data_IF_161218847266
#
_entry.id   IF_161218847266
#
_cell.length_a   1.000
_cell.length_b   1.000
_cell.length_c   1.000
_cell.angle_alpha   90.00
_cell.angle_beta   90.00
_cell.angle_gamma   90.00
#
_symmetry.space_group_name_H-M   'P 1'
#
loop_
_entity.id
_entity.type
_entity.pdbx_description
1 polymer ?
#
# COMPACT_ATOMS: atom_id res chain seq x y z
N UNK A 1 -10.79 -17.22 16.01
CA UNK A 1 -11.88 -17.13 14.30
C UNK A 1 -11.06 -16.13 13.36
N UNK A 2 -10.84 -16.99 11.81
CA UNK A 2 -10.81 -17.19 10.47
C UNK A 2 -10.07 -15.29 10.11
N UNK A 3 -9.34 -14.60 10.27
CA UNK A 3 -9.02 -13.25 9.93
C UNK A 3 -9.92 -12.97 8.81
N UNK A 4 -10.34 -11.83 8.42
CA UNK A 4 -10.54 -11.31 6.96
C UNK A 4 -9.61 -11.33 5.78
N UNK A 5 -10.21 -11.81 4.87
CA UNK A 5 -8.93 -11.09 3.39
C UNK A 5 -8.06 -10.05 3.46
N UNK A 6 -9.43 -9.06 3.97
CA UNK A 6 -8.24 -7.95 4.07
C UNK A 6 -8.84 -6.90 5.29
N UNK A 7 -8.43 -6.02 5.60
CA UNK A 7 -8.60 -5.11 6.37
C UNK A 7 -8.24 -4.19 6.57
N UNK A 8 -8.43 -2.95 6.94
CA UNK A 8 -8.24 -1.34 7.10
C UNK A 8 -8.71 -0.53 8.22
N UNK A 9 -7.99 -0.03 9.11
CA UNK A 9 -7.60 0.84 10.26
C UNK A 9 -7.80 2.08 9.40
N UNK A 10 -8.38 3.35 10.22
CA UNK A 10 -8.29 4.38 9.29
C UNK A 10 -7.84 5.59 10.88
N UNK A 11 -6.69 6.08 10.38
CA UNK A 11 -6.81 7.43 11.52
C UNK A 11 -8.03 8.92 10.95
N UNK A 12 -7.47 9.84 12.12
CA UNK A 12 -7.92 10.87 11.44
C UNK A 12 -7.20 12.09 10.29
N UNK A 13 -6.08 11.15 9.53
CA UNK A 13 -5.78 11.59 8.49
C UNK A 13 -4.50 11.34 8.04
N UNK A 14 -4.02 11.67 6.50
CA UNK A 14 -2.92 11.39 6.43
C UNK A 14 -1.80 13.02 6.54
N UNK A 15 -1.24 12.96 7.19
CA UNK A 15 -0.40 14.70 7.95
C UNK A 15 0.95 14.76 7.10
N UNK A 16 1.54 15.21 7.11
CA UNK A 16 2.50 15.87 6.58
C UNK A 16 3.72 16.44 7.66
N UNK A 17 4.81 15.63 7.95
CA UNK A 17 5.75 15.61 8.63
C UNK A 17 6.94 17.04 8.53
N UNK A 18 6.42 17.74 7.64
CA UNK A 18 7.28 19.04 6.99
C UNK A 18 8.62 19.10 7.46
N UNK A 19 9.59 17.95 7.14
CA UNK A 19 10.81 17.56 7.40
C UNK A 19 10.79 17.74 8.94
N UNK A 20 10.11 17.89 10.27
CA UNK A 20 10.59 17.70 11.33
C UNK A 20 11.12 16.43 12.15
N UNK A 21 11.36 14.89 11.48
CA UNK A 21 11.59 14.37 11.95
C UNK A 21 10.73 13.25 12.94
N UNK A 22 9.28 13.64 12.45
CA UNK A 22 8.41 13.30 13.64
C UNK A 22 7.53 11.88 13.14
N UNK A 23 8.56 11.38 12.40
CA UNK A 23 7.77 9.65 11.92
C UNK A 23 7.36 9.25 12.85
N UNK A 24 8.07 8.73 14.26
CA UNK A 24 7.72 8.25 15.27
C UNK A 24 6.19 8.80 15.99
N UNK A 25 6.09 10.01 16.11
CA UNK A 25 5.18 10.83 16.71
C UNK A 25 3.65 10.41 15.75
N UNK A 26 3.42 10.88 13.98
CA UNK A 26 2.85 10.26 13.16
C UNK A 26 2.28 8.92 13.24
N UNK A 27 3.25 7.86 13.63
CA UNK A 27 2.88 6.19 13.40
C UNK A 27 1.91 6.17 15.09
N UNK A 28 2.61 6.51 16.13
CA UNK A 28 1.72 6.62 17.00
C UNK A 28 0.57 6.66 17.52
N UNK A 29 0.49 8.09 16.87
CA UNK A 29 -0.58 8.80 17.06
C UNK A 29 -1.76 8.44 16.39
N UNK A 30 -1.07 8.34 14.76
CA UNK A 30 -2.43 7.24 13.81
C UNK A 30 -2.79 5.76 14.55
N UNK A 31 -1.53 4.89 15.13
CA UNK A 31 -2.50 3.92 15.70
C UNK A 31 -3.12 3.62 17.01
N UNK A 32 -3.08 4.92 17.68
CA UNK A 32 -3.79 5.30 19.22
C UNK A 32 -5.63 5.72 18.46
N UNK A 33 -5.18 6.40 17.54
CA UNK A 33 -6.47 7.01 17.25
C UNK A 33 -7.98 6.06 16.72
N UNK A 34 -6.79 4.96 15.88
CA UNK A 34 -8.03 4.00 15.37
C UNK A 34 -8.02 3.00 16.43
N UNK A 35 -7.30 3.13 17.56
CA UNK A 35 -7.48 1.89 18.59
C UNK A 35 -8.66 2.30 19.32
N UNK A 36 -8.20 3.75 19.64
CA UNK A 36 -9.59 3.91 21.03
C UNK A 36 -10.73 4.87 20.20
N UNK A 37 -10.59 4.95 19.15
CA UNK A 37 -12.49 4.92 17.70
C UNK A 37 -12.85 3.28 18.12
N UNK A 38 -12.15 2.74 18.80
CA UNK A 38 -12.99 1.19 19.43
C UNK A 38 -13.67 1.84 20.86
N UNK A 39 -13.16 2.53 21.31
CA UNK A 39 -13.87 2.87 22.60
C UNK A 39 -14.55 3.91 22.49
N UNK A 40 -14.51 5.12 21.81
CA UNK A 40 -15.26 5.83 21.67
C UNK A 40 -16.49 6.56 20.62
N UNK A 41 -15.71 5.14 19.90
CA UNK A 41 -17.00 5.40 18.05
C UNK A 41 -16.50 6.40 17.33
N UNK A 42 -15.38 7.22 17.58
CA UNK A 42 -15.17 8.03 16.45
C UNK A 42 -13.90 8.33 16.46
N UNK A 43 -13.38 8.54 15.43
CA UNK A 43 -12.02 8.92 15.41
C UNK A 43 -11.88 10.65 16.07
N UNK A 44 -10.50 10.67 17.19
CA UNK A 44 -10.02 11.21 17.74
C UNK A 44 -8.70 12.06 17.30
N UNK A 45 -8.51 12.87 16.69
CA UNK A 45 -6.91 13.60 16.55
C UNK A 45 -6.27 13.52 17.28
N UNK A 46 -5.82 13.11 17.91
CA UNK A 46 -4.05 13.38 18.83
C UNK A 46 -2.77 13.64 18.60
N UNK A 47 -2.42 14.49 19.13
CA UNK A 47 -1.29 15.76 19.18
C UNK A 47 0.14 14.89 19.19
N UNK A 48 0.44 15.40 18.40
CA UNK A 48 1.96 14.77 17.90
C UNK A 48 2.98 15.84 18.80
N UNK A 49 2.80 17.12 18.62
CA UNK A 49 3.44 17.92 19.92
C UNK A 49 2.91 17.44 20.88
N UNK A 50 2.64 16.75 21.50
CA UNK A 50 2.24 15.78 22.97
C UNK A 50 3.53 15.05 22.79
N UNK A 51 3.03 14.14 21.88
CA UNK A 51 4.31 12.96 21.82
C UNK A 51 5.53 13.46 21.50
N UNK A 52 6.03 14.57 21.00
CA UNK A 52 7.58 15.23 20.85
C UNK A 52 7.88 15.67 22.38
N UNK A 53 7.43 15.98 23.15
CA UNK A 53 7.34 16.29 24.01
C UNK A 53 7.53 15.63 25.01
N UNK A 54 6.97 14.62 25.21
CA UNK A 54 6.84 13.07 25.85
C UNK A 54 8.49 12.59 25.66
N UNK A 55 8.66 12.51 24.39
CA UNK A 55 9.63 11.79 23.73
C UNK A 55 10.79 12.86 24.58
N UNK A 56 11.22 13.73 24.62
CA UNK A 56 12.34 14.85 24.62
C UNK A 56 12.54 14.76 26.40
N UNK A 57 11.37 14.34 26.91
CA UNK A 57 11.75 14.41 27.93
C UNK A 57 12.89 13.16 28.88
N UNK A 58 12.89 11.69 27.72
CA UNK A 58 13.47 10.96 27.63
C UNK A 58 14.52 10.43 27.24
N UNK A 59 14.46 10.98 26.02
CA UNK A 59 15.12 10.52 24.87
C UNK A 59 17.08 10.97 25.11
N UNK A 60 17.29 11.79 25.89
CA UNK A 60 18.72 12.09 25.89
C UNK A 60 19.57 12.18 24.61
N UNK A 61 18.79 13.12 23.89
CA UNK A 61 19.22 13.55 22.85
C UNK A 61 18.79 15.26 22.56
N UNK A 62 19.24 15.68 23.32
CA UNK A 62 18.83 17.06 23.02
C UNK A 62 18.89 17.59 21.21
N UNK A 63 20.14 17.42 20.78
CA UNK A 63 20.66 17.89 19.79
C UNK A 63 20.07 16.96 18.42
N UNK A 64 19.10 15.84 18.77
CA UNK A 64 18.51 15.58 17.79
C UNK A 64 17.42 15.65 17.28
N UNK A 65 16.53 15.53 15.92
CA UNK A 65 15.21 15.83 15.53
C UNK A 65 14.34 14.89 15.85
N UNK A 66 15.07 13.45 16.05
CA UNK A 66 14.07 12.63 16.14
C UNK A 66 14.25 11.65 17.53
N UNK A 67 13.37 10.71 17.40
CA UNK A 67 13.16 9.89 18.93
C UNK A 67 13.01 8.53 18.41
N UNK A 68 13.88 7.06 19.82
CA UNK A 68 13.82 6.45 19.60
C UNK A 68 12.16 5.48 19.76
N UNK A 69 11.50 5.05 18.97
CA UNK A 69 9.96 4.70 19.10
C UNK A 69 9.85 4.19 20.71
N UNK A 70 10.39 3.40 20.96
CA UNK A 70 10.26 2.35 22.16
C UNK A 70 10.25 3.10 22.96
N UNK A 71 10.66 4.66 23.51
CA UNK A 71 11.00 5.14 24.25
C UNK A 71 9.90 6.36 24.23
N UNK A 72 9.31 6.65 22.91
CA UNK A 72 8.30 7.41 22.92
C UNK A 72 6.53 6.20 23.32
N UNK A 73 6.86 5.63 22.65
CA UNK A 73 5.15 4.02 23.37
C UNK A 73 5.74 3.72 24.52
N UNK A 74 6.89 3.61 25.19
CA UNK A 74 6.64 3.67 26.72
C UNK A 74 6.05 4.80 27.49
N UNK A 75 7.10 6.02 26.98
CA UNK A 75 6.05 7.24 27.58
C UNK A 75 4.43 7.34 27.42
N UNK A 76 4.10 6.85 26.58
CA UNK A 76 2.37 7.17 26.09
C UNK A 76 2.13 5.69 26.47
N UNK A 77 2.67 4.91 26.72
CA UNK A 77 1.82 3.70 28.40
C UNK A 77 2.26 4.49 29.66
N UNK A 78 2.59 5.63 29.96
CA UNK A 78 2.86 6.50 31.29
C UNK A 78 1.95 7.00 31.30
N UNK A 79 1.79 7.96 30.05
CA UNK A 79 0.69 8.79 30.30
C UNK A 79 -0.38 9.55 29.50
N UNK A 80 -0.76 8.50 28.48
CA UNK A 80 -1.28 8.65 27.25
C UNK A 80 -0.86 10.11 26.24
N UNK A 81 -2.39 10.32 25.37
CA UNK A 81 -1.80 11.47 24.82
C UNK A 81 -2.99 12.15 24.46
N UNK A 82 -3.04 13.63 24.73
CA UNK A 82 -3.96 14.44 24.74
C UNK A 82 -4.32 14.76 23.22
N UNK A 83 -5.77 15.06 22.87
CA UNK A 83 -6.26 15.31 21.34
C UNK A 83 -5.31 16.74 20.99
N UNK A 84 -5.13 16.97 19.47
CA UNK A 84 -4.25 17.86 18.73
C UNK A 84 -5.15 18.93 19.22
N UNK A 85 -6.91 19.25 19.54
CA UNK A 85 -7.52 20.41 19.97
C UNK A 85 -7.00 20.96 20.81
N UNK A 86 -6.02 20.41 22.02
CA UNK A 86 -6.08 20.84 23.01
C UNK A 86 -4.59 21.31 23.48
N UNK A 87 -4.06 20.77 22.71
CA UNK A 87 -2.03 20.70 22.67
C UNK A 87 -1.58 20.54 20.82
N UNK A 88 -2.63 21.78 20.03
CA UNK A 88 -1.89 22.04 19.03
C UNK A 88 -0.76 21.58 18.53
N UNK A 89 -0.56 21.01 16.98
CA UNK A 89 0.87 21.31 16.38
C UNK A 89 1.43 22.65 16.14
N UNK A 90 2.74 22.56 16.67
CA UNK A 90 3.27 23.59 16.61
C UNK A 90 4.46 23.56 15.58
N UNK A 91 4.26 25.06 14.57
CA UNK A 91 5.09 24.85 13.38
C UNK A 91 6.73 25.28 13.67
N UNK A 92 6.87 26.14 14.63
CA UNK A 92 8.14 26.48 15.16
C UNK A 92 8.70 25.06 15.30
N UNK A 93 10.31 25.44 14.87
CA UNK A 93 10.97 23.79 14.75
C UNK A 93 12.11 23.77 15.09
N UNK A 94 12.28 24.93 16.47
CA UNK A 94 13.57 24.78 17.81
C UNK A 94 12.91 23.51 18.47
N UNK A 95 12.53 22.65 18.57
CA UNK A 95 11.90 21.65 19.49
C UNK A 95 13.99 20.75 20.48
N UNK A 96 15.20 21.41 19.57
CA UNK A 96 16.03 20.65 20.02
C UNK A 96 16.80 21.45 21.43
N UNK A 97 15.64 22.55 21.74
CA UNK A 97 15.93 23.65 22.99
C UNK A 97 15.40 23.29 23.69
N UNK A 98 14.38 21.86 23.75
CA UNK A 98 13.24 21.84 24.71
C UNK A 98 12.33 22.82 25.02
N UNK A 99 12.21 23.72 24.30
CA UNK A 99 10.93 25.13 23.99
C UNK A 99 9.55 24.14 23.29
N UNK A 100 9.05 23.78 24.26
CA UNK A 100 8.00 23.12 24.02
C UNK A 100 6.40 24.11 24.36
N UNK A 101 4.82 24.21 23.72
CA UNK A 101 4.06 24.75 24.37
C UNK A 101 3.82 24.56 25.79
N UNK A 102 3.59 25.44 26.83
CA UNK A 102 3.48 24.89 28.05
C UNK A 102 2.31 24.02 28.19
N UNK A 103 2.81 22.74 29.35
CA UNK A 103 1.64 22.39 29.63
C UNK A 103 1.04 22.07 30.74
N UNK A 104 -0.69 21.68 30.90
CA UNK A 104 -1.10 21.59 31.86
C UNK A 104 -1.38 20.54 32.34
N UNK A 105 -2.17 20.38 34.01
CA UNK A 105 -2.42 19.33 34.08
C UNK A 105 -4.16 18.73 33.83
N UNK A 106 -4.91 20.00 33.29
CA UNK A 106 -5.81 19.35 32.38
C UNK A 106 -5.47 18.91 31.29
N UNK A 107 -4.46 18.91 30.57
CA UNK A 107 -4.07 17.97 29.48
C UNK A 107 -3.61 16.36 29.85
N UNK A 108 -2.63 16.66 31.13
CA UNK A 108 -2.39 15.56 31.41
C UNK A 108 -3.67 14.33 31.83
N UNK A 109 -4.81 15.05 32.47
CA UNK A 109 -5.82 14.41 33.05
C UNK A 109 -6.89 13.85 31.83
N UNK A 110 -6.84 14.14 30.18
CA UNK A 110 -7.23 14.37 29.47
C UNK A 110 -6.45 13.03 28.84
N UNK A 111 -5.15 13.43 28.95
CA UNK A 111 -4.24 12.05 28.11
C UNK A 111 -4.74 10.79 28.53
N UNK A 112 -5.05 10.89 29.87
CA UNK A 112 -5.40 9.07 30.74
C UNK A 112 -6.46 8.80 29.34
N UNK A 113 -6.95 9.56 28.76
CA UNK A 113 -8.68 8.92 27.90
C UNK A 113 -8.13 7.94 26.72
N UNK A 114 -6.90 8.64 26.34
CA UNK A 114 -5.66 7.79 25.11
C UNK A 114 -5.01 6.56 25.60
N UNK A 115 -4.83 6.37 26.86
CA UNK A 115 -3.76 5.58 27.52
C UNK A 115 -3.87 4.24 27.42
N UNK A 116 -2.80 3.67 26.25
CA UNK A 116 -2.72 2.32 26.19
C UNK A 116 -2.00 1.57 27.59
N UNK A 117 -2.17 0.19 27.99
CA UNK A 117 -2.09 -0.21 29.23
C UNK A 117 -0.38 -0.78 29.17
N UNK A 118 -0.15 -0.72 27.81
CA UNK A 118 1.21 -1.48 27.65
C UNK A 118 1.75 -1.48 26.12
N UNK A 119 3.24 -1.38 25.84
CA UNK A 119 4.02 -1.33 24.77
C UNK A 119 3.95 -3.38 24.31
N UNK A 120 3.45 -3.46 23.26
CA UNK A 120 4.33 -5.28 22.69
C UNK A 120 4.95 -5.52 21.84
N UNK A 121 6.16 -6.09 21.91
CA UNK A 121 7.08 -6.35 21.19
C UNK A 121 6.46 -8.01 19.87
N UNK A 122 6.47 -7.28 18.86
CA UNK A 122 6.25 -8.46 17.81
C UNK A 122 7.45 -8.50 17.25
N UNK A 123 7.27 -9.78 16.58
CA UNK A 123 8.89 -10.36 16.22
C UNK A 123 8.31 -9.61 14.29
N UNK A 124 9.34 -9.62 13.73
CA UNK A 124 8.84 -9.01 12.61
C UNK A 124 8.85 -9.90 11.09
N UNK A 125 9.30 -11.41 11.33
CA UNK A 125 8.91 -12.23 10.59
C UNK A 125 7.38 -13.11 11.32
N UNK A 126 6.55 -12.84 12.62
CA UNK A 126 5.51 -13.71 12.44
C UNK A 126 4.41 -12.47 11.94
N UNK A 127 3.83 -12.70 10.67
CA UNK A 127 3.24 -12.36 10.16
C UNK A 127 1.57 -12.13 10.67
N UNK A 128 0.98 -13.80 11.11
CA UNK A 128 -0.30 -14.28 11.84
C UNK A 128 -0.48 -12.98 12.94
N UNK A 129 0.37 -12.75 14.08
CA UNK A 129 0.48 -11.76 14.85
C UNK A 129 0.32 -10.21 14.90
N UNK A 130 1.09 -10.50 13.77
CA UNK A 130 0.67 -8.53 12.94
C UNK A 130 -0.66 -8.52 12.41
N UNK A 131 -0.94 -9.16 11.66
CA UNK A 131 -2.53 -9.29 11.24
C UNK A 131 -3.75 -9.26 12.43
N UNK A 132 -3.41 -10.17 13.61
CA UNK A 132 -4.10 -10.23 14.65
C UNK A 132 -4.15 -8.77 15.29
N UNK A 133 -2.82 -8.24 15.52
CA UNK A 133 -2.80 -6.77 16.10
C UNK A 133 -3.38 -5.71 15.34
N UNK A 134 -2.89 -6.42 14.03
CA UNK A 134 -4.57 -5.17 13.05
C UNK A 134 -5.95 -5.12 13.41
N UNK A 135 -6.22 -6.48 13.07
CA UNK A 135 -7.89 -6.67 13.17
C UNK A 135 -8.33 -5.89 14.79
N UNK A 136 -7.56 -6.42 15.95
CA UNK A 136 -7.89 -6.40 17.40
C UNK A 136 -7.34 -5.52 17.78
N UNK A 137 -6.05 -4.78 17.48
CA UNK A 137 -5.58 -3.95 18.54
C UNK A 137 -5.44 -2.48 17.63
N UNK A 138 -5.37 -2.02 16.24
CA UNK A 138 -5.84 -0.63 15.80
C UNK A 138 -4.74 -1.53 14.64
N UNK A 139 -3.68 -1.79 14.91
CA UNK A 139 -2.67 -1.79 14.01
C UNK A 139 -1.39 -2.18 14.86
N UNK A 140 0.28 -2.16 13.95
CA UNK A 140 1.28 -2.14 14.57
C UNK A 140 1.97 -0.44 14.17
N UNK A 141 3.01 -0.08 14.53
CA UNK A 141 3.89 0.81 14.23
C UNK A 141 5.37 0.16 13.89
N UNK A 142 5.86 0.20 12.92
CA UNK A 142 7.42 -0.22 12.53
C UNK A 142 8.52 0.34 12.32
N UNK A 143 9.74 0.30 12.70
CA UNK A 143 10.59 0.76 11.95
C UNK A 143 10.95 0.04 10.98
N UNK A 144 10.90 1.06 9.75
CA UNK A 144 11.23 0.88 8.38
C UNK A 144 12.80 1.35 8.11
N UNK A 145 13.66 0.45 7.11
CA UNK A 145 14.51 0.91 6.58
C UNK A 145 14.19 2.06 5.60
N UNK A 146 15.31 2.94 5.20
CA UNK A 146 14.91 4.03 4.12
C UNK A 146 16.05 3.46 3.11
N UNK A 147 15.25 3.04 1.59
CA UNK A 147 16.27 3.10 0.52
C UNK A 147 15.62 4.27 -0.78
N UNK A 148 16.93 4.14 -1.88
CA UNK A 148 16.60 5.32 -2.28
C UNK A 148 15.29 5.04 -3.32
N UNK A 149 15.74 3.97 -3.71
CA UNK A 149 14.30 3.65 -4.63
C UNK A 149 13.07 3.52 -3.84
N UNK A 150 12.61 3.43 -2.37
CA UNK A 150 11.50 3.71 -1.54
C UNK A 150 11.01 4.89 -1.87
N UNK A 151 11.98 5.68 -1.97
CA UNK A 151 11.91 7.27 -2.05
C UNK A 151 10.38 7.99 -2.92
N UNK A 152 10.12 7.00 -3.70
CA UNK A 152 9.34 7.31 -5.00
C UNK A 152 8.36 5.85 -5.54
N UNK A 153 7.98 5.34 -4.24
CA UNK A 153 7.59 3.78 -4.78
C UNK A 153 6.74 3.48 -6.12
N UNK A 154 6.98 2.48 -6.72
CA UNK A 154 6.12 2.60 -7.89
C UNK A 154 4.58 2.34 -7.46
N UNK A 155 3.38 3.23 -7.51
CA UNK A 155 1.87 3.42 -7.23
C UNK A 155 2.25 3.18 -5.68
N UNK A 156 2.89 3.27 -5.03
CA UNK A 156 2.98 2.76 -3.29
C UNK A 156 3.57 1.51 -3.16
N UNK A 157 4.13 0.69 -3.85
CA UNK A 157 4.14 -0.65 -3.97
C UNK A 157 5.91 -0.43 -3.56
N UNK A 158 6.45 -1.19 -2.55
CA UNK A 158 7.64 -1.14 -1.44
C UNK A 158 7.62 -2.72 -1.83
N UNK A 159 8.96 -3.13 -2.83
CA UNK A 159 9.41 -4.43 -3.31
C UNK A 159 10.34 -4.27 -2.82
N UNK A 160 11.49 -5.53 -2.84
CA UNK A 160 12.51 -5.40 -2.59
C UNK A 160 13.54 -5.14 -3.83
N UNK A 161 14.94 -4.55 -3.09
CA UNK A 161 15.45 -3.22 -3.67
C UNK A 161 16.35 -4.01 -4.60
N UNK A 162 17.07 -3.34 -5.41
CA UNK A 162 18.18 -3.80 -6.61
C UNK A 162 19.05 -4.37 -5.54
N UNK A 163 19.55 -5.32 -6.00
CA UNK A 163 20.81 -6.28 -5.53
C UNK A 163 21.93 -5.13 -5.31
N UNK A 164 22.61 -4.71 -3.70
CA UNK A 164 23.82 -4.44 -3.30
C UNK A 164 23.32 -2.81 -3.13
N UNK A 165 21.67 -2.80 -3.20
CA UNK A 165 21.44 -1.32 -2.49
C UNK A 165 21.63 -1.17 -1.17
N UNK A 166 21.83 -0.12 -0.62
CA UNK A 166 22.65 -0.24 1.14
C UNK A 166 20.96 1.10 1.65
N UNK A 167 20.52 0.89 2.67
CA UNK A 167 20.07 1.59 3.68
C UNK A 167 20.05 2.89 4.03
N UNK A 168 19.51 4.21 3.74
CA UNK A 168 20.37 5.86 4.24
C UNK A 168 19.60 6.28 4.86
N UNK A 169 18.60 5.57 5.84
CA UNK A 169 17.63 6.38 7.01
C UNK A 169 17.03 5.36 7.76
N UNK A 170 16.34 5.72 8.89
CA UNK A 170 15.20 4.99 9.17
C UNK A 170 13.91 6.01 9.55
N UNK A 171 12.78 5.13 9.17
CA UNK A 171 11.20 5.81 9.46
C UNK A 171 10.20 5.20 10.53
N UNK A 172 10.10 5.63 10.90
CA UNK A 172 8.38 4.93 11.68
C UNK A 172 7.26 5.02 10.99
N UNK A 173 6.72 4.20 10.43
CA UNK A 173 5.12 3.65 9.81
C UNK A 173 3.96 3.11 11.06
N UNK A 174 2.82 3.47 10.76
CA UNK A 174 1.93 2.43 10.89
C UNK A 174 1.18 1.33 10.27
N UNK A 175 1.59 0.30 10.54
CA UNK A 175 1.00 -1.01 9.92
C UNK A 175 -0.37 -0.62 10.54
N UNK A 176 -1.06 -0.50 9.35
CA UNK A 176 -2.90 -0.11 9.36
C UNK A 176 -3.67 -1.08 8.82
N UNK A 177 -3.48 -2.05 8.20
CA UNK A 177 -4.21 -2.51 7.27
C UNK A 177 -3.09 -4.11 6.75
N UNK A 178 -4.20 -4.60 6.02
CA UNK A 178 -3.21 -6.06 5.15
C UNK A 178 -4.02 -6.59 3.74
N UNK A 179 -4.12 -6.64 2.88
CA UNK A 179 -5.20 -7.54 1.43
C UNK A 179 -4.06 -8.80 1.32
N UNK A 180 -4.74 -9.88 1.40
CA UNK A 180 -4.28 -11.32 0.77
C UNK A 180 -5.23 -11.34 -1.08
N UNK A 181 -4.33 -12.40 -1.45
CA UNK A 181 -5.07 -12.70 -2.59
C UNK A 181 -5.19 -11.92 -3.65
N UNK A 182 -4.26 -10.22 -3.61
CA UNK A 182 -4.19 -9.28 -4.57
C UNK A 182 -3.00 -9.42 -5.78
N UNK A 183 -2.72 -10.54 -6.52
CA UNK A 183 -1.96 -10.53 -7.45
C UNK A 183 -1.49 -9.13 -7.83
N UNK A 184 -0.03 -8.36 -7.81
CA UNK A 184 0.23 -7.49 -8.64
C UNK A 184 1.96 -7.83 -9.10
N UNK A 185 2.14 -7.44 -10.30
CA UNK A 185 3.29 -7.63 -10.77
C UNK A 185 4.28 -6.07 -10.70
N UNK A 186 5.29 -6.54 -10.29
CA UNK A 186 6.14 -5.39 -10.04
C UNK A 186 7.70 -5.75 -10.43
N UNK A 187 8.16 -5.16 -11.10
CA UNK A 187 9.88 -5.41 -11.89
C UNK A 187 9.89 -7.18 -12.49
N UNK A 188 8.84 -7.49 -13.06
CA UNK A 188 8.83 -8.99 -13.24
C UNK A 188 8.46 -9.68 -11.68
N UNK A 189 8.14 -9.95 -10.93
CA UNK A 189 7.58 -10.56 -9.89
C UNK A 189 6.46 -9.99 -9.34
N UNK A 190 5.43 -11.31 -9.27
CA UNK A 190 4.23 -11.23 -8.55
C UNK A 190 4.34 -10.98 -7.64
N UNK A 191 3.69 -10.75 -6.73
CA UNK A 191 3.17 -10.62 -5.42
C UNK A 191 2.19 -10.98 -5.12
N UNK A 192 1.03 -11.34 -4.42
CA UNK A 192 -0.25 -11.75 -3.89
C UNK A 192 -0.33 -11.10 -2.22
N UNK A 193 0.40 -10.94 -1.73
CA UNK A 193 -0.15 -10.65 -0.24
C UNK A 193 0.33 -9.28 0.39
N UNK A 194 0.19 -8.64 0.97
CA UNK A 194 0.09 -6.66 0.81
C UNK A 194 0.51 -6.19 2.72
N UNK A 195 0.90 -5.75 3.21
CA UNK A 195 1.14 -4.89 4.54
C UNK A 195 0.61 -3.42 3.64
N UNK A 196 -0.62 -3.05 4.28
CA UNK A 196 -1.03 -1.25 4.01
C UNK A 196 -0.39 -0.72 5.44
N UNK A 197 0.71 0.22 5.33
CA UNK A 197 1.06 1.33 5.86
C UNK A 197 1.17 2.76 5.37
N UNK A 198 0.51 3.10 6.53
CA UNK A 198 -0.13 4.73 6.41
C UNK A 198 1.08 5.65 6.53
N UNK A 199 1.99 6.63 5.30
CA UNK A 199 3.49 7.24 5.40
C UNK A 199 2.52 8.79 6.25
N UNK A 200 3.71 9.23 6.77
CA UNK A 200 3.79 11.02 7.48
C UNK A 200 4.18 11.98 6.66
N UNK A 201 4.36 11.86 5.39
CA UNK A 201 4.59 12.72 4.18
C UNK A 201 3.74 13.30 3.37
N UNK A 202 2.01 13.17 3.82
CA UNK A 202 0.96 13.55 3.14
C UNK A 202 0.42 12.86 1.91
N UNK A 203 -0.23 12.56 1.43
CA UNK A 203 -1.49 12.33 0.01
C UNK A 203 -0.61 11.50 -1.07
N UNK A 204 0.81 12.43 -1.40
CA UNK A 204 1.34 12.58 -2.75
C UNK A 204 2.53 11.30 -2.35
N UNK A 205 2.79 10.74 -1.33
CA UNK A 205 4.11 10.09 -0.94
C UNK A 205 2.98 8.69 -1.37
N UNK A 206 3.72 7.82 -2.02
CA UNK A 206 3.25 6.49 -2.20
C UNK A 206 1.95 6.69 -2.94
N UNK A 207 1.19 5.90 -2.49
CA UNK A 207 -0.46 5.70 -3.23
C UNK A 207 -1.66 6.74 -2.37
N UNK A 208 -1.55 7.47 -2.55
CA UNK A 208 -2.77 8.43 -1.29
C UNK A 208 -2.35 8.32 -0.28
N UNK A 209 -0.87 8.56 0.35
CA UNK A 209 -0.20 8.09 1.48
C UNK A 209 -0.25 7.18 2.24
N UNK A 210 -0.30 5.96 1.23
CA UNK A 210 0.03 4.63 1.82
C UNK A 210 0.87 4.06 0.97
N UNK A 211 1.44 2.96 1.72
CA UNK A 211 2.54 2.22 1.22
C UNK A 211 1.83 0.48 1.17
N UNK A 212 2.40 -0.19 0.57
CA UNK A 212 1.76 -1.42 -0.04
C UNK A 212 3.16 -2.44 0.25
N UNK A 213 3.08 -2.99 1.15
CA UNK A 213 4.75 -3.79 1.32
C UNK A 213 4.16 -5.58 1.03
N UNK A 214 5.22 -6.49 0.12
CA UNK A 214 4.82 -7.53 -0.16
C UNK A 214 5.34 -8.02 1.10
N UNK A 215 4.51 -9.38 1.78
CA UNK A 215 5.09 -10.12 2.73
C UNK A 215 6.46 -10.58 3.04
N UNK A 216 6.38 -10.71 1.70
CA UNK A 216 8.23 -11.31 1.15
C UNK A 216 8.75 -10.02 1.17
N UNK A 217 8.66 -9.19 0.88
CA UNK A 217 9.87 -7.64 0.94
C UNK A 217 9.42 -7.40 2.44
N UNK A 218 8.59 -7.89 2.99
CA UNK A 218 9.03 -7.43 4.78
C UNK A 218 9.26 -8.29 5.87
N UNK A 219 9.49 -9.71 5.78
CA UNK A 219 10.08 -10.73 5.99
C UNK A 219 11.77 -10.83 5.89
N UNK A 220 11.99 -10.72 4.30
CA UNK A 220 12.87 -11.29 3.61
C UNK A 220 13.92 -10.75 4.20
N UNK A 221 15.67 -11.12 3.96
CA UNK A 221 16.69 -10.45 4.18
C UNK A 221 17.16 -10.25 2.50
N UNK A 222 17.71 -8.96 2.74
CA UNK A 222 18.11 -8.17 1.35
C UNK A 222 19.54 -8.04 1.48
N UNK A 223 20.04 -8.03 0.45
CA UNK A 223 21.55 -8.31 -0.04
C UNK A 223 22.24 -7.15 -0.34
N UNK A 224 22.86 -6.39 0.39
CA UNK A 224 23.04 -5.25 -0.02
C UNK A 224 24.56 -5.22 -0.34
N UNK A 225 25.73 -4.31 -0.75
CA UNK A 225 27.28 -4.31 -1.07
C UNK A 225 28.03 -4.69 -0.05
N UNK A 226 27.57 -4.55 1.27
CA UNK A 226 28.36 -4.53 2.63
C UNK A 226 27.76 -5.64 3.49
N UNK A 227 25.96 -6.07 3.21
CA UNK A 227 25.69 -6.08 4.41
C UNK A 227 24.54 -7.23 3.73
N UNK A 228 23.63 -7.77 4.48
CA UNK A 228 22.53 -8.47 4.57
C UNK A 228 21.84 -8.48 5.92
N UNK A 229 20.46 -7.17 5.28
CA UNK A 229 19.73 -6.83 6.51
C UNK A 229 17.98 -7.08 6.13
N UNK A 230 17.27 -6.27 6.90
CA UNK A 230 15.60 -6.79 6.72
C UNK A 230 15.17 -5.50 6.07
N UNK A 231 14.49 -5.07 5.93
CA UNK A 231 13.51 -4.00 5.17
C UNK A 231 13.26 -3.62 6.86
N UNK A 232 12.39 -4.16 7.50
CA UNK A 232 11.85 -3.89 8.88
C UNK A 232 12.97 -4.69 9.67
N UNK A 233 13.06 -3.21 10.52
CA UNK A 233 14.01 -3.62 11.51
C UNK A 233 13.30 -3.82 13.05
N UNK A 234 11.74 -3.32 13.04
CA UNK A 234 11.51 -4.12 14.68
C UNK A 234 9.74 -3.18 14.25
N UNK A 235 8.72 -4.20 14.90
CA UNK A 235 7.05 -3.94 15.33
C UNK A 235 6.94 -3.53 16.41
N UNK A 236 6.01 -3.03 16.73
CA UNK A 236 5.64 -2.94 18.00
C UNK A 236 4.40 -2.88 18.12
N UNK A 237 3.17 -2.88 18.99
CA UNK A 237 2.04 -2.33 18.95
C UNK A 237 1.47 -2.19 20.54
N UNK A 238 0.07 -1.71 20.66
CA UNK A 238 -0.22 -1.25 22.38
C UNK A 238 -1.23 -1.96 22.64
N UNK A 239 -1.16 -2.97 23.92
CA UNK A 239 -2.11 -3.69 24.88
C UNK A 239 -3.26 -2.45 24.93
N UNK A 240 -4.50 -2.74 24.68
CA UNK A 240 -5.55 -2.15 25.47
C UNK A 240 -6.21 -2.74 26.39
N UNK A 241 -7.13 -2.16 27.24
CA UNK A 241 -7.94 -2.65 28.18
C UNK A 241 -9.10 -3.24 27.64
N UNK A 242 -9.17 -4.50 27.18
CA UNK A 242 -10.48 -4.90 26.41
C UNK A 242 -11.83 -4.28 27.43
N UNK A 243 -11.68 -4.43 28.44
CA UNK A 243 -13.07 -3.60 28.97
C UNK A 243 -13.42 -2.15 28.30
N UNK A 244 -12.31 -1.38 28.04
CA UNK A 244 -12.81 -0.13 27.20
C UNK A 244 -13.09 -0.23 25.90
N UNK A 245 -13.51 -1.70 25.57
CA UNK A 245 -13.96 -1.30 24.05
C UNK A 245 -15.71 -1.67 24.12
N UNK A 246 -15.76 -0.70 23.33
CA UNK A 246 -17.10 -0.46 22.90
C UNK A 246 -18.01 -0.55 21.67
N UNK A 247 -16.85 -0.47 20.79
CA UNK A 247 -16.98 -0.61 19.40
C UNK A 247 -16.06 -1.58 18.81
N UNK A 248 -16.22 -3.06 19.00
CA UNK A 248 -14.89 -3.63 18.42
C UNK A 248 -14.93 -3.85 16.84
N UNK A 249 -15.98 -3.41 15.99
CA UNK A 249 -16.02 -4.24 15.14
C UNK A 249 -15.59 -2.19 14.04
N UNK A 250 -15.71 -1.60 14.79
CA UNK A 250 -15.70 0.19 14.12
C UNK A 250 -14.84 0.26 12.74
N UNK A 251 -14.02 -0.24 12.54
CA UNK A 251 -13.01 -0.50 11.05
C UNK A 251 -13.83 -1.53 10.18
N UNK A 252 -14.77 -2.20 10.52
CA UNK A 252 -14.88 -3.27 9.30
C UNK A 252 -15.75 -3.01 8.27
N UNK A 253 -15.93 -2.12 7.93
CA UNK A 253 -16.56 -1.33 6.63
C UNK A 253 -15.71 -0.97 6.07
N UNK A 254 -13.98 -0.19 6.04
CA UNK A 254 -13.41 -0.17 5.63
C UNK A 254 -12.72 -1.18 4.38
N UNK A 255 -12.42 -0.76 2.94
CA UNK A 255 -11.87 -1.07 2.07
C UNK A 255 -10.78 -0.82 1.70
N UNK A 256 -9.88 -1.92 1.35
CA UNK A 256 -8.43 -1.26 0.76
C UNK A 256 -8.27 -0.89 -0.66
N UNK A 257 -8.04 0.15 -0.85
CA UNK A 257 -7.98 0.71 -2.06
C UNK A 257 -6.43 0.82 -2.20
N UNK A 258 -6.63 -0.45 -3.25
CA UNK A 258 -5.37 -1.43 -3.78
C UNK A 258 -5.19 -0.74 -5.05
N UNK A 259 -3.63 0.02 -5.43
CA UNK A 259 -3.41 0.11 -7.00
C UNK A 259 -3.01 -0.39 -7.79
N UNK A 260 -4.07 0.32 -9.06
CA UNK A 260 -4.30 -0.29 -10.27
C UNK A 260 -3.03 -0.74 -10.35
N UNK A 261 -2.95 -1.35 -12.01
CA UNK A 261 -1.80 -1.77 -13.29
C UNK A 261 -2.28 -0.36 -14.38
N UNK A 262 -1.16 0.20 -14.46
CA UNK A 262 -1.06 1.22 -15.45
C UNK A 262 -0.04 1.26 -16.53
N UNK A 263 -0.49 0.51 -17.38
CA UNK A 263 0.04 0.62 -19.20
C UNK A 263 0.31 1.64 -20.15
N UNK A 264 1.06 2.24 -20.20
CA UNK A 264 1.10 3.22 -21.67
C UNK A 264 2.07 3.08 -22.96
N UNK A 265 1.07 2.84 -23.80
CA UNK A 265 1.72 2.22 -25.20
C UNK A 265 1.74 3.76 -26.07
N UNK A 266 2.78 3.55 -26.99
CA UNK A 266 2.72 4.10 -27.97
C UNK A 266 2.32 3.09 -29.47
N UNK A 267 1.36 3.54 -29.82
CA UNK A 267 1.29 2.97 -31.63
C UNK A 267 2.56 3.02 -32.36
N UNK A 268 2.78 1.80 -33.07
CA UNK A 268 3.92 1.49 -33.72
C UNK A 268 5.22 1.32 -32.87
N UNK A 269 5.30 1.20 -31.71
CA UNK A 269 6.13 1.37 -30.65
C UNK A 269 6.50 0.36 -29.78
N UNK A 270 7.62 -0.74 -29.92
CA UNK A 270 7.69 -1.82 -29.03
C UNK A 270 7.80 -1.36 -27.32
N UNK A 271 8.11 -0.33 -27.47
CA UNK A 271 8.40 0.52 -26.01
C UNK A 271 7.40 0.48 -25.47
N UNK A 272 6.84 0.11 -23.98
CA UNK A 272 5.61 0.35 -23.08
C UNK A 272 6.08 0.91 -21.99
N UNK A 273 5.37 1.61 -21.26
CA UNK A 273 5.61 1.70 -19.95
C UNK A 273 4.43 0.98 -18.78
N UNK A 274 5.08 0.27 -18.01
CA UNK A 274 4.09 -0.41 -17.18
C UNK A 274 4.65 0.15 -15.41
N UNK A 275 3.41 0.37 -14.95
CA UNK A 275 3.58 1.11 -13.74
C UNK A 275 4.95 2.40 -13.90
N UNK A 276 4.67 2.73 -14.79
CA UNK A 276 6.37 3.89 -15.04
C UNK A 276 7.57 2.76 -15.30
N UNK A 277 7.66 1.89 -15.29
CA UNK A 277 8.93 1.06 -15.60
C UNK A 277 9.14 0.90 -17.17
N UNK A 278 9.79 1.44 -17.74
CA UNK A 278 10.04 0.77 -18.94
C UNK A 278 10.50 -0.88 -19.88
N UNK A 279 9.07 -1.30 -20.45
CA UNK A 279 9.44 -2.55 -20.71
C UNK A 279 9.27 -2.99 -22.44
N UNK A 280 9.08 -3.77 -22.77
CA UNK A 280 9.65 -3.97 -24.33
C UNK A 280 8.19 -5.26 -24.80
N UNK A 281 7.93 -4.77 -25.56
CA UNK A 281 6.24 -5.88 -26.06
C UNK A 281 7.63 -6.39 -26.99
N UNK A 282 6.42 -7.79 -27.51
CA UNK A 282 7.35 -8.84 -28.62
C UNK A 282 6.72 -8.24 -29.69
N UNK A 283 5.77 -7.25 -30.28
CA UNK A 283 5.28 -6.73 -31.21
C UNK A 283 4.46 -5.47 -31.02
N UNK A 284 4.66 -4.56 -31.77
CA UNK A 284 4.14 -2.96 -31.43
C UNK A 284 2.45 -3.13 -31.70
N UNK A 285 1.98 -2.08 -30.56
CA UNK A 285 0.50 -1.73 -31.03
C UNK A 285 0.13 -0.89 -32.29
N UNK A 286 -0.62 -1.46 -32.53
CA UNK A 286 -1.13 -0.82 -34.30
C UNK A 286 -2.79 -0.53 -34.36
N UNK A 287 -2.83 0.37 -35.37
CA UNK A 287 -4.11 0.41 -35.49
C UNK A 287 -4.35 0.08 -37.25
N UNK A 288 -5.56 -0.44 -37.04
CA UNK A 288 -6.11 -1.62 -38.28
C UNK A 288 -7.97 -0.61 -38.45
N UNK A 289 -8.50 -0.26 -39.26
CA UNK A 289 -9.41 0.54 -39.28
C UNK A 289 -10.18 1.08 -38.11
N UNK A 290 -9.46 1.98 -37.49
CA UNK A 290 -9.39 2.55 -36.63
C UNK A 290 -9.65 1.98 -35.38
N UNK A 291 -9.41 0.63 -35.49
CA UNK A 291 -9.40 -0.54 -34.01
C UNK A 291 -7.82 -0.40 -33.65
N UNK A 292 -7.06 0.10 -32.18
CA UNK A 292 -6.31 -0.36 -31.82
C UNK A 292 -6.19 -1.75 -31.22
N UNK A 293 -5.40 -2.78 -32.19
CA UNK A 293 -5.04 -3.96 -31.65
C UNK A 293 -3.17 -4.01 -30.66
N UNK A 294 -3.21 -4.93 -29.40
CA UNK A 294 -2.32 -4.63 -28.56
C UNK A 294 -1.95 -6.43 -28.66
N UNK A 295 -0.58 -6.47 -28.34
CA UNK A 295 -0.39 -8.22 -27.97
C UNK A 295 -1.01 -8.32 -26.81
N UNK A 296 -1.84 -10.28 -27.16
CA UNK A 296 -3.01 -10.16 -26.14
C UNK A 296 -1.81 -10.65 -24.79
N UNK A 297 -0.94 -11.65 -25.03
CA UNK A 297 -0.11 -12.09 -24.24
C UNK A 297 0.16 -11.34 -22.92
N UNK A 298 0.88 -9.66 -23.88
CA UNK A 298 1.66 -8.89 -22.44
C UNK A 298 0.52 -8.05 -22.57
N UNK A 299 -0.49 -7.84 -22.91
CA UNK A 299 -1.72 -7.32 -22.44
C UNK A 299 -2.48 -8.35 -21.48
N UNK A 300 -2.74 -9.20 -21.13
CA UNK A 300 -3.30 -10.03 -20.31
C UNK A 300 -2.41 -10.48 -19.19
N UNK A 301 -0.86 -10.55 -19.43
CA UNK A 301 -0.04 -11.33 -18.57
C UNK A 301 -0.15 -10.31 -17.48
N UNK A 302 0.28 -8.69 -17.94
CA UNK A 302 0.30 -7.46 -17.42
C UNK A 302 -0.60 -7.23 -15.92
N UNK A 303 -1.68 -7.23 -16.89
CA UNK A 303 -3.35 -7.48 -15.69
C UNK A 303 -3.38 -8.19 -15.06
N UNK A 304 -2.41 -9.40 -15.11
CA UNK A 304 -2.84 -10.18 -13.75
C UNK A 304 -3.12 -11.67 -14.68
N UNK A 305 -3.79 -12.04 -15.85
CA UNK A 305 -4.29 -13.24 -16.45
C UNK A 305 -3.23 -13.94 -16.73
N UNK A 306 -3.36 -15.75 -16.55
CA UNK A 306 -2.50 -16.30 -17.10
C UNK A 306 -3.29 -16.88 -18.63
N UNK A 307 -2.36 -16.22 -19.57
CA UNK A 307 -2.73 -16.86 -20.92
C UNK A 307 -2.29 -18.40 -21.78
N UNK A 308 -3.15 -19.10 -21.82
CA UNK A 308 -3.29 -19.86 -22.83
C UNK A 308 -3.48 -19.79 -24.09
N UNK A 309 -2.45 -20.98 -25.21
CA UNK A 309 -3.30 -21.42 -26.44
C UNK A 309 -3.68 -22.99 -26.48
N UNK A 310 -5.14 -23.04 -27.41
CA UNK A 310 -5.28 -24.40 -28.29
C UNK A 310 -4.66 -23.98 -29.41
N UNK A 311 -3.39 -24.97 -30.00
CA UNK A 311 -3.26 -25.03 -31.48
C UNK A 311 -4.25 -25.68 -32.15
N UNK A 312 -5.40 -26.80 -31.50
CA UNK A 312 -5.95 -27.69 -32.11
C UNK A 312 -7.34 -27.03 -32.31
N UNK A 313 -8.04 -26.30 -31.69
CA UNK A 313 -9.12 -25.52 -31.41
C UNK A 313 -8.63 -24.10 -32.15
N UNK A 314 -8.02 -23.57 -32.06
CA UNK A 314 -7.28 -22.28 -32.30
C UNK A 314 -8.10 -21.05 -31.57
N UNK A 315 -8.34 -21.94 -29.85
CA UNK A 315 -8.68 -21.04 -29.10
C UNK A 315 -7.58 -20.15 -28.52
N UNK A 316 -7.70 -19.21 -27.99
CA UNK A 316 -7.04 -18.26 -26.83
C UNK A 316 -7.74 -18.34 -25.83
N UNK A 317 -6.97 -18.63 -24.80
CA UNK A 317 -7.62 -18.16 -23.32
C UNK A 317 -6.65 -17.34 -22.34
N UNK A 318 -7.68 -16.25 -21.42
CA UNK A 318 -7.14 -16.00 -20.43
C UNK A 318 -7.89 -16.04 -19.19
N UNK A 319 -7.47 -16.49 -17.94
CA UNK A 319 -7.35 -16.29 -17.15
C UNK A 319 -7.04 -15.79 -15.61
N UNK A 320 -8.13 -15.15 -14.93
CA UNK A 320 -7.85 -14.23 -13.63
C UNK A 320 -8.42 -15.20 -12.37
N UNK A 321 -7.89 -15.70 -11.62
CA UNK A 321 -8.50 -16.08 -10.18
C UNK A 321 -8.46 -14.84 -9.32
N UNK A 322 -8.02 -13.83 -9.53
CA UNK A 322 -8.11 -12.52 -9.02
C UNK A 322 -9.63 -12.20 -9.25
N UNK A 323 -10.00 -12.09 -10.61
CA UNK A 323 -11.38 -11.27 -11.15
C UNK A 323 -12.35 -12.58 -11.20
N UNK A 324 -12.27 -13.96 -10.77
CA UNK A 324 -12.75 -14.86 -11.21
C UNK A 324 -13.57 -14.74 -12.68
N UNK A 325 -12.61 -14.69 -13.73
CA UNK A 325 -12.84 -14.16 -14.81
C UNK A 325 -12.05 -15.34 -15.92
N UNK A 326 -12.66 -15.66 -17.07
CA UNK A 326 -12.27 -16.09 -18.12
C UNK A 326 -12.47 -15.51 -19.27
N UNK A 327 -11.50 -14.82 -20.04
CA UNK A 327 -11.61 -14.71 -21.18
C UNK A 327 -11.36 -15.65 -22.42
N UNK A 328 -12.85 -16.29 -23.54
CA UNK A 328 -11.64 -16.57 -24.36
C UNK A 328 -12.10 -15.95 -25.70
N UNK A 329 -11.36 -16.53 -26.77
CA UNK A 329 -11.62 -16.21 -28.25
C UNK A 329 -10.94 -17.07 -28.94
N UNK A 330 -12.15 -17.24 -30.07
CA UNK A 330 -11.15 -18.13 -31.50
C UNK A 330 -10.72 -16.92 -32.36
N UNK A 331 -9.31 -17.56 -33.01
CA UNK A 331 -8.77 -16.72 -34.19
C UNK A 331 -9.84 -16.62 -35.43
N UNK A 332 -9.46 -15.31 -35.52
CA UNK A 332 -10.31 -14.71 -36.75
C UNK A 332 -11.39 -14.25 -36.85
N UNK A 333 -12.21 -14.42 -35.14
CA UNK A 333 -13.43 -14.13 -34.45
C UNK A 333 -13.44 -12.37 -34.38
N UNK A 334 -14.96 -12.00 -34.26
CA UNK A 334 -14.81 -10.49 -34.15
C UNK A 334 -15.70 -10.57 -32.82
N UNK A 335 -15.52 -11.69 -31.84
CA UNK A 335 -16.64 -11.59 -30.69
C UNK A 335 -15.41 -12.54 -29.84
N UNK A 336 -15.12 -11.59 -28.52
CA UNK A 336 -14.65 -11.99 -27.30
C UNK A 336 -15.70 -12.72 -26.09
N UNK A 337 -15.59 -13.97 -25.56
CA UNK A 337 -16.45 -14.02 -24.47
C UNK A 337 -15.70 -14.11 -23.43
N UNK A 338 -16.18 -13.34 -22.69
CA UNK A 338 -15.74 -13.45 -20.99
C UNK A 338 -17.26 -14.27 -20.07
N UNK A 339 -16.82 -15.41 -18.85
CA UNK A 339 -17.35 -15.85 -18.37
C UNK A 339 -16.68 -15.06 -16.80
N UNK A 340 -17.55 -14.35 -15.70
CA UNK A 340 -17.01 -13.61 -14.70
C UNK A 340 -18.01 -14.14 -13.40
N UNK A 341 -17.40 -14.27 -12.28
CA UNK A 341 -18.58 -15.35 -11.39
C UNK A 341 -19.94 -16.08 -11.99
N UNK A 342 -19.77 -16.89 -12.91
CA UNK A 342 -21.00 -17.45 -13.39
C UNK A 342 -21.89 -17.04 -14.34
N UNK A 343 -21.64 -15.58 -14.64
CA UNK A 343 -22.37 -14.76 -15.73
C UNK A 343 -21.25 -15.18 -17.11
N UNK A 344 -21.89 -14.93 -18.66
CA UNK A 344 -21.17 -14.82 -19.70
C UNK A 344 -22.06 -13.23 -19.84
N UNK A 345 -20.81 -12.75 -20.72
CA UNK A 345 -21.08 -11.75 -21.88
C UNK A 345 -19.50 -11.60 -22.97
N UNK A 346 -20.07 -11.12 -23.51
CA UNK A 346 -19.22 -10.97 -24.95
C UNK A 346 -19.09 -9.69 -25.73
N UNK A 347 -17.88 -9.31 -26.29
CA UNK A 347 -17.78 -8.03 -27.20
C UNK A 347 -17.36 -8.52 -28.21
N UNK A 348 -18.15 -7.40 -29.15
CA UNK A 348 -17.91 -7.50 -30.08
C UNK A 348 -17.08 -6.87 -30.92
N UNK A 349 -16.34 -6.49 -32.08
CA UNK A 349 -14.89 -5.89 -32.57
C UNK A 349 -15.10 -5.86 -34.10
N UNK A 350 -15.25 -4.38 -34.53
CA UNK A 350 -14.62 -4.29 -35.54
C UNK A 350 -14.00 -5.32 -37.25
N UNK A 351 -12.76 -5.10 -36.14
CA UNK A 351 -11.24 -6.08 -36.16
C UNK A 351 -11.27 -7.36 -35.61
N UNK A 352 -10.77 -8.55 -36.63
CA UNK A 352 -11.39 -9.99 -35.58
C UNK A 352 -9.71 -9.97 -34.79
N UNK A 353 -9.95 -10.53 -33.55
CA UNK A 353 -8.83 -10.93 -32.88
C UNK A 353 -7.74 -11.96 -34.34
N UNK A 354 -6.64 -11.50 -34.29
CA UNK A 354 -5.69 -12.12 -35.40
C UNK A 354 -3.90 -12.37 -35.16
N UNK A 355 -3.68 -13.21 -35.77
CA UNK A 355 -2.53 -13.71 -35.61
C UNK A 355 -1.49 -12.70 -36.90
N UNK A 356 -0.30 -11.83 -36.34
CA UNK A 356 0.35 -11.38 -37.02
C UNK A 356 1.41 -11.66 -36.75
N UNK A 357 2.49 -12.36 -37.79
CA UNK A 357 4.60 -13.10 -37.38
C UNK A 357 4.09 -13.51 -35.99
N UNK A 358 3.21 -14.28 -35.80
CA UNK A 358 3.42 -15.60 -34.82
C UNK A 358 2.79 -14.70 -33.46
N UNK A 359 2.30 -13.60 -33.72
CA UNK A 359 1.46 -12.78 -32.36
C UNK A 359 0.04 -12.80 -32.50
N UNK A 360 -0.83 -12.98 -31.27
CA UNK A 360 -2.07 -12.88 -31.61
C UNK A 360 -2.15 -11.44 -30.95
N UNK A 361 -2.91 -10.57 -31.81
CA UNK A 361 -3.04 -9.12 -31.60
C UNK A 361 -4.82 -9.00 -30.86
N UNK A 362 -5.06 -8.58 -30.52
CA UNK A 362 -6.90 -8.25 -29.20
C UNK A 362 -7.05 -7.23 -30.06
N UNK A 363 -8.61 -6.55 -30.17
CA UNK A 363 -8.99 -5.28 -30.35
C UNK A 363 -8.98 -5.07 -28.61
N UNK A 364 -8.15 -3.98 -27.92
CA UNK A 364 -7.74 -3.69 -27.02
C UNK A 364 -9.20 -3.15 -26.00
N UNK A 365 -10.19 -2.23 -26.75
CA UNK A 365 -11.28 -1.55 -25.99
C UNK A 365 -12.28 -2.92 -25.79
N UNK A 366 -12.23 -3.76 -26.94
CA UNK A 366 -13.41 -5.00 -26.78
C UNK A 366 -12.92 -5.59 -25.33
N UNK A 367 -11.80 -5.85 -25.36
CA UNK A 367 -10.92 -6.34 -24.02
C UNK A 367 -10.89 -5.42 -22.85
N UNK A 368 -10.73 -4.40 -22.81
CA UNK A 368 -11.15 -3.51 -21.81
C UNK A 368 -12.17 -3.44 -21.80
N UNK A 369 -13.35 -3.33 -22.16
CA UNK A 369 -15.00 -3.40 -21.85
C UNK A 369 -15.42 -4.64 -20.60
N UNK A 370 -14.69 -6.02 -21.46
CA UNK A 370 -15.14 -7.05 -20.58
C UNK A 370 -14.34 -7.21 -19.41
N UNK A 371 -12.95 -6.50 -19.06
CA UNK A 371 -12.06 -6.79 -18.11
C UNK A 371 -12.47 -6.02 -17.01
N UNK A 372 -13.28 -5.13 -17.11
CA UNK A 372 -13.74 -3.32 -16.62
C UNK A 372 -12.42 -2.38 -16.29
N UNK A 373 -11.50 -3.29 -17.24
CA UNK A 373 -10.43 -1.76 -17.66
C UNK A 373 -10.23 -0.76 -18.21
N UNK A 374 -10.31 0.51 -18.25
CA UNK A 374 -10.17 1.54 -18.69
C UNK A 374 -9.21 2.33 -19.78
N UNK A 375 -9.22 2.55 -20.90
CA UNK A 375 -8.74 2.87 -21.96
C UNK A 375 -8.49 4.80 -22.18
N UNK A 376 -7.25 5.12 -22.15
CA UNK A 376 -7.61 6.36 -22.58
C UNK A 376 -6.17 6.95 -23.66
N UNK A 377 -6.86 7.60 -24.81
CA UNK A 377 -6.16 7.95 -25.94
C UNK A 377 -5.70 9.48 -25.31
N UNK A 378 -4.92 9.73 -25.25
CA UNK A 378 -4.34 11.15 -25.07
C UNK A 378 -2.69 11.06 -25.60
N UNK A 379 -2.45 12.66 -26.27
CA UNK A 379 -0.97 13.32 -26.62
C UNK A 379 -0.49 11.20 -27.55
N UNK A 380 -0.79 11.33 -28.27
CA UNK A 380 -0.32 9.83 -29.25
C UNK A 380 0.03 8.74 -28.28
N UNK A 381 -0.70 8.62 -27.09
CA UNK A 381 -0.54 7.17 -26.43
C UNK A 381 -2.11 6.93 -25.58
N UNK A 382 -1.32 5.48 -25.54
CA UNK A 382 -2.79 4.79 -24.96
C UNK A 382 -2.29 4.70 -23.72
N UNK A 383 -3.19 4.76 -22.80
CA UNK A 383 -3.33 4.41 -21.51
C UNK A 383 -4.38 3.64 -20.95
N UNK A 384 -3.96 2.37 -20.37
CA UNK A 384 -4.98 1.11 -20.27
C UNK A 384 -4.09 1.19 -18.38
N UNK A 385 -5.59 1.24 -17.48
CA UNK A 385 -5.80 1.51 -16.14
C UNK A 385 -7.08 -0.15 -16.00
N UNK A 386 -6.22 -1.03 -15.55
CA UNK A 386 -6.96 -2.21 -14.67
C UNK A 386 -6.58 -2.40 -13.40
#
# INVERSE_FOLDING_TARGET
MSLPKQYLNKASGIEHQRGSNWCTNHAVSSLLEAQFARVYGNITPLSNSWAMMLSKKVDGRPDATGTPLEKLMDQVCQYGMCTEALYPTWEDKDYNDNKFLPTTDAMYEEAKKYKPKKRIDIKTTDIESIKHHIVEHGGCVSIVKLYKEHTFPIQGCVVKPAKGSEPNGLHAIWICGYIEDMPKTINGVTYKNWFVMQESYGTTRGYKGYLFVPYEAFIEKWTGLYSVDTYIKSVHAFELDSNLIKYPYFHNKNQVDFPCTTIELKVGSKNVQVNKVEQVMDYPATVEQGTTLVPFRFLCETLGYTVRYSSLDKVITAYSKMHNQLIAMQVDSNVIKSEQGGKVSYAKTSVPVKVVSGYTLIPLRAFAELTGAKVDYANKRITVRG
#
